data_IF_403210066343
#
_entry.id   IF_403210066343
#
_cell.length_a   1.000
_cell.length_b   1.000
_cell.length_c   1.000
_cell.angle_alpha   90.00
_cell.angle_beta   90.00
_cell.angle_gamma   90.00
#
_symmetry.space_group_name_H-M   'P 1'
#
loop_
_entity.id
_entity.type
_entity.pdbx_description
1 polymer ?
2 non-polymer ?
3 water ?
#
# COMPACT_ATOMS: atom_id res chain seq x y z
N UNK A 43 3.19 23.28 -10.38
CA UNK A 43 3.52 21.91 -10.86
C UNK A 43 4.70 21.84 -11.81
N UNK A 44 5.30 20.67 -11.83
CA UNK A 44 6.47 20.36 -12.65
C UNK A 44 6.31 18.97 -13.20
N UNK A 45 6.56 18.77 -14.48
CA UNK A 45 6.42 17.41 -15.03
C UNK A 45 7.64 16.58 -14.58
N UNK A 46 7.38 15.30 -14.30
CA UNK A 46 8.44 14.41 -13.78
C UNK A 46 8.40 13.05 -14.46
N UNK A 47 9.54 12.38 -14.48
CA UNK A 47 9.53 10.98 -14.80
C UNK A 47 10.33 10.23 -13.83
N UNK A 48 10.23 8.91 -13.86
CA UNK A 48 11.07 8.14 -13.03
C UNK A 48 11.14 6.63 -13.32
N UNK A 49 11.82 5.95 -12.46
CA UNK A 49 12.14 4.52 -12.57
C UNK A 49 12.04 3.95 -11.18
N UNK A 50 11.21 2.95 -11.02
CA UNK A 50 11.07 2.24 -9.73
C UNK A 50 11.61 0.84 -9.92
N UNK A 51 12.60 0.49 -9.14
CA UNK A 51 13.10 -0.86 -9.08
C UNK A 51 12.67 -1.49 -7.79
N UNK A 52 12.38 -2.78 -7.88
CA UNK A 52 11.79 -3.46 -6.77
C UNK A 52 12.31 -4.84 -6.57
N UNK A 53 12.33 -5.25 -5.29
CA UNK A 53 12.45 -6.68 -4.91
C UNK A 53 11.05 -7.07 -4.37
N UNK A 54 10.96 -7.80 -3.28
CA UNK A 54 9.66 -8.21 -2.79
C UNK A 54 9.23 -7.46 -1.54
N UNK A 55 10.15 -6.99 -0.71
CA UNK A 55 9.79 -6.14 0.42
C UNK A 55 10.43 -4.78 0.42
N UNK A 56 11.09 -4.45 -0.71
CA UNK A 56 11.88 -3.23 -0.78
C UNK A 56 11.78 -2.65 -2.18
N UNK A 57 11.90 -1.33 -2.30
CA UNK A 57 11.84 -0.67 -3.58
C UNK A 57 12.89 0.44 -3.54
N UNK A 58 13.25 0.86 -4.71
CA UNK A 58 14.15 2.01 -4.92
C UNK A 58 13.51 2.91 -5.93
N UNK A 59 13.28 4.14 -5.56
CA UNK A 59 12.69 5.13 -6.43
C UNK A 59 13.71 6.13 -6.95
N UNK A 60 13.67 6.43 -8.25
CA UNK A 60 14.40 7.57 -8.78
C UNK A 60 13.39 8.39 -9.54
N UNK A 61 13.28 9.69 -9.28
CA UNK A 61 12.29 10.52 -9.87
C UNK A 61 13.01 11.84 -10.23
N UNK A 62 12.82 12.27 -11.49
CA UNK A 62 13.49 13.49 -12.09
C UNK A 62 12.51 14.53 -12.54
N UNK A 63 12.74 15.76 -12.03
CA UNK A 63 11.98 16.91 -12.42
C UNK A 63 12.53 17.40 -13.79
N UNK A 64 11.64 17.44 -14.76
CA UNK A 64 12.03 17.70 -16.14
C UNK A 64 12.44 19.18 -16.32
N UNK A 65 12.96 19.52 -17.49
CA UNK A 65 13.41 20.86 -17.76
C UNK A 65 14.58 21.25 -16.92
N UNK A 66 15.48 20.32 -16.68
CA UNK A 66 16.70 20.62 -15.93
C UNK A 66 16.65 20.54 -14.42
N UNK A 67 15.62 19.91 -13.84
CA UNK A 67 15.52 19.77 -12.36
C UNK A 67 16.37 18.66 -11.76
N UNK A 68 16.22 18.46 -10.46
CA UNK A 68 17.05 17.55 -9.71
C UNK A 68 16.38 16.17 -9.75
N UNK A 69 17.16 15.21 -9.34
CA UNK A 69 16.70 13.83 -9.15
C UNK A 69 16.56 13.41 -7.69
N UNK A 70 15.38 12.84 -7.36
CA UNK A 70 15.11 12.23 -6.02
C UNK A 70 15.48 10.79 -6.04
N UNK A 71 16.24 10.32 -5.08
CA UNK A 71 16.49 8.93 -4.93
C UNK A 71 16.11 8.46 -3.50
N UNK A 72 15.39 7.37 -3.38
CA UNK A 72 14.85 7.00 -2.06
C UNK A 72 14.73 5.48 -2.01
N UNK A 73 14.73 4.94 -0.80
CA UNK A 73 14.77 3.49 -0.56
C UNK A 73 13.61 3.21 0.36
N UNK A 74 12.68 2.35 -0.06
CA UNK A 74 11.47 2.14 0.73
C UNK A 74 11.23 0.63 0.99
N UNK A 75 10.40 0.41 1.99
CA UNK A 75 9.84 -0.86 2.34
C UNK A 75 8.38 -0.91 2.00
N UNK A 76 7.94 -2.09 1.66
CA UNK A 76 6.52 -2.38 1.34
C UNK A 76 6.45 -3.63 0.46
N UNK A 77 5.26 -4.18 0.24
CA UNK A 77 5.16 -5.32 -0.69
C UNK A 77 5.25 -4.88 -2.16
N UNK A 78 6.05 -5.63 -2.93
CA UNK A 78 6.21 -5.41 -4.38
C UNK A 78 6.53 -6.74 -5.14
N UNK A 79 6.33 -6.68 -6.44
CA UNK A 79 6.72 -7.74 -7.39
C UNK A 79 8.16 -7.31 -7.87
N UNK A 80 9.18 -8.20 -7.79
CA UNK A 80 10.51 -7.83 -8.29
C UNK A 80 10.53 -7.42 -9.77
N UNK A 81 11.23 -6.32 -10.07
CA UNK A 81 11.22 -5.84 -11.44
C UNK A 81 11.54 -4.37 -11.53
N UNK A 82 11.18 -3.80 -12.66
CA UNK A 82 11.49 -2.45 -13.04
C UNK A 82 10.26 -1.86 -13.66
N UNK A 83 9.98 -0.58 -13.36
CA UNK A 83 8.81 0.10 -13.82
C UNK A 83 9.15 1.58 -14.05
N UNK A 84 8.55 2.14 -15.10
CA UNK A 84 8.80 3.53 -15.50
C UNK A 84 7.58 4.31 -15.01
N UNK A 85 7.78 5.55 -14.62
CA UNK A 85 6.63 6.34 -14.29
C UNK A 85 6.73 7.71 -14.94
N UNK A 86 5.56 8.25 -15.19
CA UNK A 86 5.38 9.56 -15.75
C UNK A 86 4.35 10.29 -14.83
N UNK A 87 4.68 11.49 -14.43
CA UNK A 87 3.71 12.26 -13.68
C UNK A 87 3.99 13.71 -13.47
N UNK A 88 3.41 14.20 -12.38
CA UNK A 88 3.50 15.63 -12.05
C UNK A 88 3.88 15.81 -10.59
N UNK A 89 4.82 16.69 -10.32
CA UNK A 89 5.20 17.09 -9.00
C UNK A 89 4.46 18.39 -8.67
N UNK A 90 3.90 18.44 -7.48
CA UNK A 90 3.16 19.63 -7.01
C UNK A 90 3.86 20.10 -5.78
N UNK A 91 4.28 21.35 -5.81
CA UNK A 91 4.94 21.93 -4.68
C UNK A 91 4.84 23.45 -4.82
N UNK A 92 4.71 24.12 -3.70
CA UNK A 92 4.70 25.58 -3.72
C UNK A 92 6.09 26.17 -3.37
N UNK A 93 7.05 25.34 -3.05
CA UNK A 93 8.42 25.82 -2.88
C UNK A 93 9.37 24.73 -3.33
N UNK A 94 9.79 24.78 -4.59
CA UNK A 94 10.73 23.78 -5.14
C UNK A 94 12.07 23.69 -4.42
N UNK A 95 12.71 24.82 -4.09
CA UNK A 95 14.04 24.76 -3.50
C UNK A 95 14.09 24.18 -2.10
N UNK A 96 13.07 24.46 -1.33
CA UNK A 96 12.91 23.93 0.03
C UNK A 96 12.61 22.37 -0.08
N UNK A 97 11.85 21.98 -1.08
CA UNK A 97 11.64 20.51 -1.41
C UNK A 97 12.97 19.87 -1.59
N UNK A 98 13.76 20.49 -2.49
CA UNK A 98 15.10 20.01 -2.75
C UNK A 98 15.99 19.98 -1.56
N UNK A 99 16.04 21.02 -0.69
CA UNK A 99 17.07 20.99 0.35
C UNK A 99 16.63 20.21 1.62
N UNK A 100 15.34 20.24 1.92
CA UNK A 100 14.82 19.76 3.19
C UNK A 100 14.22 18.32 3.13
N UNK A 101 13.90 17.82 1.93
CA UNK A 101 13.43 16.39 1.87
C UNK A 101 14.37 15.39 2.53
N UNK A 102 13.86 14.58 3.50
CA UNK A 102 14.61 13.46 4.07
C UNK A 102 13.90 12.06 4.09
N UNK A 103 12.63 12.08 3.81
CA UNK A 103 11.83 10.83 3.81
C UNK A 103 10.71 11.00 2.83
N UNK A 104 10.08 9.87 2.48
CA UNK A 104 8.95 9.87 1.58
C UNK A 104 7.97 8.74 1.88
N UNK A 105 6.75 8.92 1.49
CA UNK A 105 5.77 7.80 1.57
C UNK A 105 5.01 7.70 0.26
N UNK A 106 4.64 6.50 -0.10
CA UNK A 106 3.88 6.32 -1.27
C UNK A 106 2.58 5.60 -1.05
N UNK A 107 1.65 5.89 -1.91
CA UNK A 107 0.38 5.10 -1.87
C UNK A 107 0.14 4.63 -3.28
N UNK A 108 0.28 3.32 -3.48
CA UNK A 108 0.20 2.70 -4.79
C UNK A 108 -1.10 1.90 -5.01
N UNK A 109 -2.13 2.28 -4.29
CA UNK A 109 -3.40 1.59 -4.31
C UNK A 109 -4.24 2.30 -5.35
N UNK A 110 -4.90 1.56 -6.22
CA UNK A 110 -5.79 2.21 -7.21
C UNK A 110 -5.06 2.61 -8.48
N UNK A 111 -5.73 3.43 -9.32
CA UNK A 111 -5.18 3.83 -10.61
C UNK A 111 -4.04 4.82 -10.58
N UNK A 112 -3.74 5.46 -9.45
CA UNK A 112 -2.60 6.39 -9.37
C UNK A 112 -1.60 6.04 -8.34
N UNK A 113 -0.35 6.36 -8.62
CA UNK A 113 0.69 6.29 -7.64
C UNK A 113 0.92 7.68 -7.06
N UNK A 114 0.78 7.85 -5.76
CA UNK A 114 0.99 9.14 -5.13
C UNK A 114 2.20 9.04 -4.27
N UNK A 115 3.07 10.06 -4.27
CA UNK A 115 4.32 10.00 -3.49
C UNK A 115 4.44 11.33 -2.74
N UNK A 116 4.57 11.26 -1.42
CA UNK A 116 4.66 12.43 -0.62
C UNK A 116 6.01 12.55 -0.09
N UNK A 117 6.53 13.78 -0.08
CA UNK A 117 7.87 14.08 0.43
C UNK A 117 7.83 14.93 1.73
N UNK A 118 8.65 14.58 2.69
CA UNK A 118 8.65 15.22 4.06
C UNK A 118 10.01 15.66 4.52
N UNK A 119 10.09 16.72 5.33
CA UNK A 119 11.35 17.08 6.00
C UNK A 119 11.54 16.25 7.31
N UNK A 120 12.52 16.60 8.15
CA UNK A 120 12.84 15.73 9.27
C UNK A 120 11.84 15.83 10.45
N UNK A 121 10.93 16.78 10.41
CA UNK A 121 9.90 16.88 11.43
C UNK A 121 8.56 16.60 10.82
N UNK A 122 8.59 15.83 9.73
CA UNK A 122 7.39 15.24 9.20
C UNK A 122 6.47 16.19 8.51
N UNK A 123 6.98 17.36 8.09
CA UNK A 123 6.15 18.29 7.33
C UNK A 123 6.13 17.98 5.85
N UNK A 124 4.96 18.06 5.21
CA UNK A 124 4.86 17.74 3.77
C UNK A 124 5.47 18.87 2.90
N UNK A 125 6.45 18.52 2.05
CA UNK A 125 7.18 19.50 1.22
C UNK A 125 6.71 19.53 -0.21
N UNK A 126 5.89 18.55 -0.59
CA UNK A 126 5.39 18.36 -1.95
C UNK A 126 4.96 16.92 -2.20
N UNK A 127 4.30 16.73 -3.32
CA UNK A 127 3.89 15.40 -3.74
C UNK A 127 3.84 15.21 -5.26
N UNK A 128 4.07 13.95 -5.70
CA UNK A 128 3.89 13.52 -7.11
C UNK A 128 2.67 12.64 -7.28
N UNK A 129 1.87 12.88 -8.29
CA UNK A 129 0.87 11.95 -8.77
C UNK A 129 1.36 11.40 -10.11
N UNK A 130 1.37 10.09 -10.23
CA UNK A 130 1.66 9.43 -11.52
C UNK A 130 0.74 8.30 -11.78
N UNK A 131 0.82 7.77 -12.99
CA UNK A 131 0.16 6.54 -13.30
C UNK A 131 0.62 5.43 -12.34
N UNK A 132 -0.28 4.46 -12.12
CA UNK A 132 0.04 3.23 -11.35
C UNK A 132 1.10 2.44 -12.09
N UNK A 133 1.92 1.75 -11.33
CA UNK A 133 2.92 0.81 -11.86
C UNK A 133 2.54 -0.61 -11.45
N UNK A 134 2.88 -1.58 -12.30
CA UNK A 134 2.45 -2.93 -12.08
C UNK A 134 3.13 -3.65 -10.93
N UNK A 135 4.26 -3.13 -10.48
CA UNK A 135 5.09 -3.87 -9.59
C UNK A 135 4.80 -3.48 -8.13
N UNK A 136 4.08 -2.40 -7.92
CA UNK A 136 3.83 -1.89 -6.57
C UNK A 136 2.37 -1.52 -6.45
N UNK A 137 1.71 -2.10 -5.43
CA UNK A 137 0.26 -1.93 -5.23
C UNK A 137 -0.20 -1.65 -3.80
N UNK A 138 0.74 -1.38 -2.89
CA UNK A 138 0.43 -1.11 -1.52
C UNK A 138 0.83 0.25 -1.03
N UNK A 139 1.02 0.34 0.30
CA UNK A 139 1.48 1.55 0.99
C UNK A 139 2.83 1.29 1.58
N UNK A 140 3.70 2.28 1.48
CA UNK A 140 5.02 2.14 1.96
C UNK A 140 5.80 3.50 2.02
N UNK A 141 7.07 3.42 2.31
CA UNK A 141 7.82 4.66 2.48
C UNK A 141 9.22 4.37 2.93
N UNK A 142 10.03 5.41 3.09
CA UNK A 142 11.42 5.17 3.41
C UNK A 142 12.15 6.53 3.40
N UNK A 143 13.45 6.50 3.22
CA UNK A 143 14.26 7.72 3.29
C UNK A 143 14.74 7.99 1.85
N UNK A 144 15.10 9.24 1.60
CA UNK A 144 15.53 9.67 0.29
C UNK A 144 15.70 11.20 0.31
N UNK A 145 16.27 11.70 -0.77
CA UNK A 145 16.60 13.09 -0.88
C UNK A 145 16.91 13.40 -2.34
N UNK A 146 17.19 14.69 -2.59
CA UNK A 146 17.38 15.20 -3.94
C UNK A 146 18.82 15.51 -4.22
N UNK A 147 19.19 15.36 -5.47
CA UNK A 147 20.59 15.49 -5.90
C UNK A 147 20.55 15.99 -7.34
N UNK A 148 21.60 16.69 -7.78
CA UNK A 148 21.77 17.09 -9.20
C UNK A 148 21.34 16.12 -10.37
N UNK A 155 21.93 4.03 -12.74
CA UNK A 155 20.54 3.85 -12.28
C UNK A 155 20.07 2.40 -12.40
N UNK A 156 20.68 1.61 -13.29
CA UNK A 156 20.12 0.23 -13.63
C UNK A 156 21.10 -0.58 -14.48
N UNK A 157 21.50 -1.73 -13.95
CA UNK A 157 22.42 -2.63 -14.66
C UNK A 157 21.75 -3.98 -14.88
N UNK A 158 21.38 -4.24 -16.14
CA UNK A 158 20.81 -5.55 -16.47
C UNK A 158 21.35 -5.90 -17.79
N UNK B 42 -10.84 8.58 3.63
CA UNK B 42 -9.44 8.41 3.21
C UNK B 42 -8.74 7.19 3.84
N UNK B 43 -8.56 7.22 5.17
CA UNK B 43 -8.08 6.05 5.92
C UNK B 43 -8.74 5.88 7.30
N UNK B 44 -8.81 4.63 7.70
CA UNK B 44 -9.57 4.21 8.87
C UNK B 44 -8.85 3.12 9.58
N UNK B 45 -8.78 3.23 10.90
CA UNK B 45 -8.05 2.29 11.61
C UNK B 45 -8.94 1.03 11.71
N UNK B 46 -8.30 -0.15 11.63
CA UNK B 46 -8.98 -1.46 11.75
C UNK B 46 -8.27 -2.40 12.71
N UNK B 47 -9.03 -3.37 13.22
CA UNK B 47 -8.49 -4.41 14.03
C UNK B 47 -9.28 -5.66 13.71
N UNK B 48 -8.77 -6.79 14.12
CA UNK B 48 -9.48 -8.02 13.87
C UNK B 48 -8.78 -9.24 14.42
N UNK B 49 -9.23 -10.38 13.90
CA UNK B 49 -8.81 -11.70 14.33
C UNK B 49 -8.82 -12.62 13.10
N UNK B 50 -7.72 -13.31 12.87
CA UNK B 50 -7.62 -14.27 11.81
C UNK B 50 -7.46 -15.63 12.49
N UNK B 51 -8.30 -16.57 12.09
CA UNK B 51 -8.26 -17.94 12.55
C UNK B 51 -7.84 -18.78 11.31
N UNK B 52 -6.93 -19.71 11.54
CA UNK B 52 -6.34 -20.44 10.43
C UNK B 52 -6.18 -21.94 10.69
N UNK B 53 -6.12 -22.68 9.59
CA UNK B 53 -5.79 -24.06 9.61
C UNK B 53 -4.48 -24.15 8.80
N UNK B 54 -4.38 -25.15 7.91
CA UNK B 54 -3.20 -25.29 7.03
C UNK B 54 -3.42 -24.73 5.64
N UNK B 55 -4.62 -24.87 5.11
CA UNK B 55 -4.94 -24.35 3.76
C UNK B 55 -6.13 -23.47 3.65
N UNK B 56 -6.77 -23.23 4.80
CA UNK B 56 -7.88 -22.32 4.88
C UNK B 56 -7.72 -21.36 6.06
N UNK B 57 -8.32 -20.20 5.94
CA UNK B 57 -8.37 -19.17 7.03
C UNK B 57 -9.77 -18.50 7.07
N UNK B 58 -10.03 -17.80 8.16
CA UNK B 58 -11.17 -16.99 8.30
C UNK B 58 -10.70 -15.67 8.88
N UNK B 59 -11.09 -14.62 8.23
CA UNK B 59 -10.76 -13.26 8.60
C UNK B 59 -11.96 -12.54 9.13
N UNK B 60 -11.78 -11.91 10.29
CA UNK B 60 -12.73 -10.92 10.77
C UNK B 60 -11.94 -9.59 11.01
N UNK B 61 -12.48 -8.48 10.50
CA UNK B 61 -11.87 -7.21 10.56
C UNK B 61 -12.97 -6.13 10.71
N UNK B 62 -12.78 -5.22 11.64
CA UNK B 62 -13.70 -4.16 11.94
C UNK B 62 -13.09 -2.75 11.84
N UNK B 63 -13.83 -1.88 11.16
CA UNK B 63 -13.52 -0.46 11.07
C UNK B 63 -13.88 0.28 12.40
N UNK B 64 -12.92 0.93 12.98
CA UNK B 64 -13.07 1.57 14.25
C UNK B 64 -14.02 2.76 14.23
N UNK B 65 -14.47 3.15 15.43
CA UNK B 65 -15.34 4.31 15.55
C UNK B 65 -16.75 4.07 15.04
N UNK B 66 -17.30 2.91 15.31
CA UNK B 66 -18.64 2.59 14.89
C UNK B 66 -18.78 2.02 13.50
N UNK B 67 -17.67 1.67 12.84
CA UNK B 67 -17.79 1.09 11.46
C UNK B 67 -18.22 -0.35 11.39
N UNK B 68 -18.28 -0.88 10.16
CA UNK B 68 -18.67 -2.25 9.92
C UNK B 68 -17.55 -3.33 10.09
N UNK B 69 -18.01 -4.56 10.17
CA UNK B 69 -17.16 -5.76 10.26
C UNK B 69 -17.19 -6.55 8.97
N UNK B 70 -16.00 -6.85 8.44
CA UNK B 70 -15.83 -7.70 7.30
C UNK B 70 -15.61 -9.10 7.83
N UNK B 71 -16.25 -10.07 7.23
CA UNK B 71 -15.90 -11.47 7.43
C UNK B 71 -15.71 -12.15 6.10
N UNK B 72 -14.69 -12.99 6.05
CA UNK B 72 -14.34 -13.72 4.87
C UNK B 72 -13.63 -15.01 5.13
N UNK B 73 -13.69 -15.90 4.13
CA UNK B 73 -13.06 -17.19 4.14
C UNK B 73 -12.13 -17.28 3.01
N UNK B 74 -10.91 -17.71 3.26
CA UNK B 74 -9.89 -17.76 2.25
C UNK B 74 -9.25 -19.08 2.23
N UNK B 75 -8.66 -19.36 1.09
CA UNK B 75 -7.72 -20.40 0.96
C UNK B 75 -6.33 -19.76 0.83
N UNK B 76 -5.31 -20.53 1.12
CA UNK B 76 -3.89 -20.02 1.19
C UNK B 76 -3.14 -20.88 2.19
N UNK B 77 -1.85 -20.64 2.31
CA UNK B 77 -0.96 -21.36 3.14
C UNK B 77 -0.87 -20.65 4.50
N UNK B 78 -1.17 -21.41 5.52
CA UNK B 78 -1.23 -20.94 6.90
C UNK B 78 -0.79 -22.02 7.90
N UNK B 79 -0.51 -21.58 9.11
CA UNK B 79 -0.24 -22.47 10.24
C UNK B 79 -1.52 -22.45 11.12
N UNK B 80 -1.90 -23.57 11.71
CA UNK B 80 -3.16 -23.51 12.46
C UNK B 80 -3.01 -22.64 13.69
N UNK B 81 -4.05 -21.91 13.96
CA UNK B 81 -4.11 -21.10 15.16
C UNK B 81 -4.98 -19.91 15.03
N UNK B 82 -4.61 -18.85 15.75
CA UNK B 82 -5.47 -17.69 15.90
C UNK B 82 -4.55 -16.53 16.17
N UNK B 83 -4.86 -15.37 15.62
CA UNK B 83 -3.94 -14.23 15.70
C UNK B 83 -4.69 -12.92 15.59
N UNK B 84 -4.25 -11.96 16.35
CA UNK B 84 -4.83 -10.61 16.31
C UNK B 84 -4.27 -9.81 15.14
N UNK B 85 -5.15 -9.02 14.54
CA UNK B 85 -4.80 -8.13 13.45
C UNK B 85 -5.07 -6.67 13.85
N UNK B 86 -4.15 -5.78 13.46
CA UNK B 86 -4.33 -4.33 13.59
C UNK B 86 -3.78 -3.71 12.29
N UNK B 87 -4.53 -2.81 11.69
CA UNK B 87 -4.04 -2.10 10.49
C UNK B 87 -4.77 -0.84 10.14
N UNK B 88 -4.60 -0.42 8.88
CA UNK B 88 -5.29 0.70 8.36
C UNK B 88 -6.01 0.36 7.05
N UNK B 89 -7.25 0.83 6.94
CA UNK B 89 -8.09 0.64 5.74
C UNK B 89 -7.97 1.92 4.93
N UNK B 90 -7.67 1.74 3.64
CA UNK B 90 -7.63 2.88 2.70
C UNK B 90 -8.73 2.72 1.64
N UNK B 91 -9.66 3.67 1.59
CA UNK B 91 -10.71 3.62 0.59
C UNK B 91 -11.21 5.03 0.33
N UNK B 92 -11.58 5.28 -0.92
CA UNK B 92 -12.11 6.58 -1.34
C UNK B 92 -13.62 6.58 -1.38
N UNK B 93 -14.20 5.43 -1.04
CA UNK B 93 -15.64 5.29 -0.97
C UNK B 93 -16.06 4.17 0.01
N UNK B 94 -16.18 4.53 1.26
CA UNK B 94 -16.56 3.60 2.33
C UNK B 94 -17.90 2.94 2.12
N UNK B 95 -18.86 3.78 1.72
CA UNK B 95 -20.26 3.36 1.56
C UNK B 95 -20.29 2.25 0.50
N UNK B 96 -19.60 2.47 -0.60
CA UNK B 96 -19.46 1.50 -1.67
C UNK B 96 -18.68 0.17 -1.31
N UNK B 97 -17.60 0.32 -0.55
CA UNK B 97 -16.88 -0.83 0.04
C UNK B 97 -17.81 -1.73 0.87
N UNK B 98 -18.53 -1.11 1.79
CA UNK B 98 -19.43 -1.83 2.61
C UNK B 98 -20.50 -2.52 1.78
N UNK B 99 -21.02 -1.89 0.72
CA UNK B 99 -22.14 -2.48 0.00
C UNK B 99 -21.75 -3.55 -1.00
N UNK B 100 -20.63 -3.39 -1.73
CA UNK B 100 -20.39 -4.20 -2.93
C UNK B 100 -19.28 -5.24 -2.81
N UNK B 101 -18.55 -5.20 -1.71
CA UNK B 101 -17.55 -6.30 -1.48
C UNK B 101 -18.16 -7.69 -1.53
N UNK B 102 -17.65 -8.52 -2.40
CA UNK B 102 -18.02 -9.92 -2.43
C UNK B 102 -16.79 -10.83 -2.30
N UNK B 103 -15.58 -10.28 -2.38
CA UNK B 103 -14.37 -11.15 -2.39
C UNK B 103 -13.20 -10.36 -1.84
N UNK B 104 -12.17 -11.06 -1.38
CA UNK B 104 -10.94 -10.43 -0.94
C UNK B 104 -9.71 -11.23 -1.26
N UNK B 105 -8.55 -10.58 -1.28
CA UNK B 105 -7.28 -11.27 -1.49
C UNK B 105 -6.32 -10.69 -0.50
N UNK B 106 -5.42 -11.56 0.00
CA UNK B 106 -4.34 -11.09 0.86
C UNK B 106 -3.00 -11.46 0.28
N UNK B 107 -1.97 -10.77 0.75
CA UNK B 107 -0.59 -11.12 0.39
C UNK B 107 0.29 -10.86 1.59
N UNK B 108 0.92 -11.89 2.09
CA UNK B 108 1.72 -11.82 3.29
C UNK B 108 3.18 -12.16 2.91
N UNK B 109 4.02 -11.16 3.01
CA UNK B 109 5.46 -11.26 2.67
C UNK B 109 6.29 -10.51 3.70
N UNK B 110 7.27 -11.15 4.29
CA UNK B 110 8.12 -10.50 5.29
C UNK B 110 7.31 -9.88 6.39
N UNK B 111 7.50 -8.57 6.67
CA UNK B 111 6.81 -7.95 7.79
C UNK B 111 5.47 -7.37 7.47
N UNK B 112 4.98 -7.68 6.26
CA UNK B 112 3.75 -7.07 5.70
C UNK B 112 2.60 -8.01 5.39
N UNK B 113 1.40 -7.53 5.56
CA UNK B 113 0.18 -8.21 5.13
C UNK B 113 -0.76 -7.20 4.56
N UNK B 114 -1.02 -7.32 3.26
CA UNK B 114 -1.93 -6.41 2.55
C UNK B 114 -3.16 -7.23 2.21
N UNK B 115 -4.32 -6.58 2.30
CA UNK B 115 -5.60 -7.17 1.97
C UNK B 115 -6.34 -6.26 1.04
N UNK B 116 -6.87 -6.81 -0.04
CA UNK B 116 -7.63 -6.03 -1.00
C UNK B 116 -9.03 -6.58 -1.09
N UNK B 117 -10.00 -5.66 -1.25
CA UNK B 117 -11.43 -5.99 -1.34
C UNK B 117 -11.97 -5.65 -2.74
N UNK B 118 -12.81 -6.52 -3.28
CA UNK B 118 -13.27 -6.47 -4.66
C UNK B 118 -14.79 -6.65 -4.77
N UNK B 119 -15.38 -6.00 -5.77
CA UNK B 119 -16.80 -6.19 -6.10
C UNK B 119 -16.93 -7.32 -7.08
N UNK B 120 -18.15 -7.63 -7.51
CA UNK B 120 -18.35 -8.82 -8.37
C UNK B 120 -17.77 -8.63 -9.77
N UNK B 121 -17.35 -7.42 -10.11
CA UNK B 121 -16.73 -7.13 -11.42
C UNK B 121 -15.22 -7.12 -11.36
N UNK B 122 -14.68 -7.37 -10.17
CA UNK B 122 -13.26 -7.40 -10.02
C UNK B 122 -12.65 -6.07 -9.77
N UNK B 123 -13.48 -5.09 -9.39
CA UNK B 123 -13.03 -3.74 -9.08
C UNK B 123 -12.55 -3.57 -7.63
N UNK B 124 -11.39 -2.93 -7.49
CA UNK B 124 -10.82 -2.71 -6.19
C UNK B 124 -11.67 -1.69 -5.46
N UNK B 125 -12.12 -2.03 -4.25
CA UNK B 125 -12.99 -1.20 -3.42
C UNK B 125 -12.23 -0.61 -2.23
N UNK B 126 -11.12 -1.25 -1.85
CA UNK B 126 -10.38 -0.84 -0.64
C UNK B 126 -9.23 -1.79 -0.32
N UNK B 127 -8.38 -1.37 0.60
CA UNK B 127 -7.14 -1.98 0.87
C UNK B 127 -6.82 -1.78 2.32
N UNK B 128 -6.50 -2.86 3.00
CA UNK B 128 -5.98 -2.82 4.33
C UNK B 128 -4.45 -3.11 4.35
N UNK B 129 -3.71 -2.25 5.06
CA UNK B 129 -2.27 -2.36 5.34
C UNK B 129 -2.11 -2.84 6.81
N UNK B 130 -1.41 -3.94 7.00
CA UNK B 130 -1.10 -4.55 8.31
C UNK B 130 0.31 -5.04 8.35
N UNK B 131 0.80 -5.18 9.58
CA UNK B 131 1.99 -5.95 9.84
C UNK B 131 1.69 -7.45 9.67
N UNK B 132 2.76 -8.22 9.73
CA UNK B 132 2.69 -9.65 9.66
C UNK B 132 1.92 -10.16 10.86
N UNK B 133 1.17 -11.24 10.66
CA UNK B 133 0.44 -11.82 11.76
C UNK B 133 1.00 -13.14 12.20
N UNK B 134 2.01 -13.66 11.55
CA UNK B 134 2.61 -14.91 12.01
C UNK B 134 2.05 -16.17 11.38
N UNK B 135 0.73 -16.20 11.16
CA UNK B 135 0.13 -17.47 10.79
C UNK B 135 -0.17 -17.62 9.34
N UNK B 136 0.02 -16.58 8.53
CA UNK B 136 -0.29 -16.66 7.13
C UNK B 136 0.91 -16.24 6.30
N UNK B 137 0.98 -16.82 5.11
CA UNK B 137 2.13 -16.69 4.21
C UNK B 137 1.66 -16.69 2.79
N UNK B 138 2.23 -15.83 1.97
CA UNK B 138 1.94 -15.80 0.53
C UNK B 138 0.64 -15.21 0.17
N UNK B 139 0.09 -15.62 -0.99
CA UNK B 139 -1.13 -15.05 -1.47
C UNK B 139 -2.25 -16.04 -1.14
N UNK B 140 -3.38 -15.46 -0.83
CA UNK B 140 -4.61 -16.23 -0.58
C UNK B 140 -5.80 -15.32 -0.84
N UNK B 141 -6.96 -15.92 -0.69
CA UNK B 141 -8.16 -15.16 -0.95
C UNK B 141 -9.42 -15.97 -0.97
N UNK B 142 -10.52 -15.25 -1.01
CA UNK B 142 -11.87 -15.88 -1.11
C UNK B 142 -13.01 -14.93 -1.03
N UNK B 143 -14.12 -15.44 -0.50
CA UNK B 143 -15.34 -14.70 -0.45
C UNK B 143 -15.49 -13.99 0.87
N UNK B 144 -16.25 -12.89 0.90
CA UNK B 144 -16.62 -12.23 2.12
C UNK B 144 -17.41 -10.96 1.85
N UNK B 145 -17.78 -10.28 2.92
CA UNK B 145 -18.58 -9.06 2.84
C UNK B 145 -18.67 -8.39 4.17
N UNK B 146 -19.37 -7.26 4.24
CA UNK B 146 -19.35 -6.47 5.43
C UNK B 146 -20.72 -6.49 6.11
N UNK B 147 -20.75 -6.44 7.43
CA UNK B 147 -22.02 -6.30 8.20
C UNK B 147 -21.86 -5.46 9.44
N UNK B 148 -22.96 -4.90 9.97
CA UNK B 148 -22.82 -4.11 11.23
C UNK B 148 -22.05 -4.78 12.44
N UNK B 162 -15.46 -16.15 18.66
CA UNK B 162 -15.18 -17.32 19.43
C UNK B 162 -14.09 -18.22 18.71
N UNK B 163 -13.09 -18.56 19.44
CA UNK B 163 -12.28 -19.66 19.03
C UNK B 163 -12.27 -20.37 20.27
N UNK B 164 -12.81 -21.58 20.22
CA UNK B 164 -12.94 -22.36 21.43
C UNK B 164 -11.67 -23.04 21.76
#
# INVERSE_FOLDING_TARGET
METSMVSTTAASSVEHAANTYDFAEAKSGSSIPAKVAAEQANSYSVHGLVTSLAVYQHFSLTVEGGGKTFTGDSGGISIPGVAVLEGTLFTEDLQHLYSDTVSFEYNAVGPYLNINFFDSHGTLLGHVQSGSIGTVSGIGGGTGGWQPNSSSVDKLAAALEHHHHHH
METSMVSTTAASSVEHAANTYDFAEAKSGSSIPAKVAAEQANSYSVHGLVTSLAVYQHFSLTVEGGGKTFTGDSGGISIPGVAVLEGTLFTEDLQHLYSDTVSFEYNAVGPYLNINFFDSHGTLLGHVQSGSIGTVSGIGGGTGGWQPNSSSVDKLAAALEHHHHHH
#
